data_IF_018744934030
#
_entry.id   IF_018744934030
#
_cell.length_a   1.000
_cell.length_b   1.000
_cell.length_c   1.000
_cell.angle_alpha   90.00
_cell.angle_beta   90.00
_cell.angle_gamma   90.00
#
_symmetry.space_group_name_H-M   'P 1'
#
loop_
_entity.id
_entity.type
_entity.pdbx_description
1 polymer ?
#
# COMPACT_ATOMS: atom_id res chain seq x y z
N UNK A 1 15.76 -7.96 -23.55
CA UNK A 1 16.24 -6.25 -23.45
C UNK A 1 15.13 -6.15 -22.53
N UNK A 2 16.00 -4.96 -21.60
CA UNK A 2 14.66 -4.85 -20.36
C UNK A 2 14.12 -3.27 -20.67
N UNK A 3 12.68 -3.08 -20.35
CA UNK A 3 12.10 -2.13 -20.66
C UNK A 3 12.33 -1.07 -20.10
N UNK A 4 12.11 -0.06 -21.34
CA UNK A 4 13.07 1.02 -21.30
C UNK A 4 12.05 1.82 -19.76
N UNK A 5 13.07 2.45 -18.62
CA UNK A 5 11.89 3.68 -18.00
C UNK A 5 11.26 4.47 -18.60
N UNK A 6 10.25 4.67 -18.62
CA UNK A 6 8.82 5.97 -19.87
C UNK A 6 7.96 6.10 -18.31
N UNK A 7 7.05 7.06 -19.06
CA UNK A 7 5.50 7.43 -18.43
C UNK A 7 4.47 5.93 -18.66
N UNK A 8 4.78 5.36 -19.95
CA UNK A 8 3.77 4.46 -19.88
C UNK A 8 3.89 3.30 -18.98
N UNK A 9 5.17 2.97 -18.70
CA UNK A 9 5.97 1.71 -17.62
C UNK A 9 5.48 2.08 -16.04
N UNK A 10 5.54 3.85 -15.91
CA UNK A 10 5.36 4.24 -14.59
C UNK A 10 3.76 4.11 -13.99
N UNK A 11 2.61 4.16 -15.74
CA UNK A 11 1.33 3.99 -15.55
C UNK A 11 1.02 2.76 -15.12
N UNK A 12 1.42 1.68 -16.18
CA UNK A 12 1.12 0.41 -15.85
C UNK A 12 1.83 -0.61 -14.35
N UNK A 13 2.66 0.46 -14.03
CA UNK A 13 2.81 -0.67 -12.68
C UNK A 13 1.91 -0.05 -11.82
N UNK A 14 1.55 1.94 -11.97
CA UNK A 14 0.39 1.96 -10.93
C UNK A 14 -0.60 1.48 -11.04
N UNK A 15 -1.48 0.88 -12.41
CA UNK A 15 -2.70 0.15 -12.38
C UNK A 15 -2.41 -1.20 -12.02
N UNK A 16 -1.49 -2.12 -11.75
CA UNK A 16 -1.03 -3.28 -11.34
C UNK A 16 -1.05 -3.17 -10.43
N UNK A 17 -0.13 -2.30 -9.71
CA UNK A 17 -0.34 -1.88 -7.87
C UNK A 17 -1.60 -1.78 -7.24
N UNK A 18 -2.31 -1.02 -8.18
CA UNK A 18 -3.49 -0.55 -7.73
C UNK A 18 -4.75 -1.54 -7.94
N UNK A 19 -4.94 -2.23 -9.04
CA UNK A 19 -5.57 -3.95 -8.94
C UNK A 19 -5.30 -4.93 -8.09
N UNK A 20 -3.73 -4.85 -7.37
CA UNK A 20 -3.41 -5.56 -6.22
C UNK A 20 -4.13 -5.34 -5.04
N UNK A 21 -4.01 -4.04 -4.77
CA UNK A 21 -3.97 -3.91 -3.59
C UNK A 21 -5.26 -3.82 -3.46
N UNK A 22 -6.02 -3.23 -4.26
CA UNK A 22 -7.61 -3.13 -3.90
C UNK A 22 -8.56 -4.78 -3.85
N UNK A 23 -7.75 -5.82 -4.02
CA UNK A 23 -7.42 -7.23 -3.76
C UNK A 23 -7.33 -6.82 -2.01
N UNK A 24 -6.25 -6.74 -1.52
CA UNK A 24 -5.60 -6.87 -0.07
C UNK A 24 -6.37 -5.59 0.59
N UNK A 25 -7.38 -5.08 0.11
CA UNK A 25 -7.46 -3.86 1.16
C UNK A 25 -9.24 -4.23 1.80
N UNK A 26 -9.57 -5.33 1.57
CA UNK A 26 -10.96 -5.73 1.64
C UNK A 26 -10.80 -7.37 1.82
N UNK A 27 -12.12 -7.49 2.40
CA UNK A 27 -12.74 -8.54 2.79
C UNK A 27 -11.92 -9.64 4.02
N UNK A 28 -12.22 -10.72 3.88
CA UNK A 28 -11.14 -11.41 4.87
C UNK A 28 -9.78 -10.89 5.43
N UNK A 29 -8.96 -10.40 4.20
CA UNK A 29 -8.13 -10.01 3.91
C UNK A 29 -7.63 -9.04 5.13
N UNK A 30 -8.71 -7.44 5.38
CA UNK A 30 -8.25 -6.69 6.18
C UNK A 30 -8.26 -7.03 7.60
N UNK A 31 -9.40 -8.10 7.98
CA UNK A 31 -9.33 -8.81 8.95
C UNK A 31 -8.35 -9.66 9.53
N UNK A 32 -7.40 -10.33 8.51
CA UNK A 32 -6.14 -10.86 8.82
C UNK A 32 -5.35 -9.58 9.56
N UNK A 33 -4.79 -8.95 8.39
CA UNK A 33 -4.00 -7.34 8.52
C UNK A 33 -4.46 -6.76 9.95
N UNK A 34 -6.01 -6.95 10.18
CA UNK A 34 -6.09 -6.32 11.94
C UNK A 34 -5.47 -7.40 12.77
N UNK A 35 -5.30 -8.70 12.64
CA UNK A 35 -4.90 -9.65 13.70
C UNK A 35 -3.21 -9.15 13.76
N UNK A 36 -3.27 -9.17 12.62
CA UNK A 36 -1.66 -9.53 12.64
C UNK A 36 -0.73 -7.58 12.80
N UNK A 37 -1.83 -6.65 12.59
CA UNK A 37 -1.37 -5.38 13.20
C UNK A 37 -1.90 -5.18 14.59
N UNK A 38 -2.19 -6.02 15.18
CA UNK A 38 -2.91 -6.16 16.68
C UNK A 38 -3.64 -5.13 16.89
N UNK A 39 -4.81 -4.96 15.59
CA UNK A 39 -6.14 -4.11 15.99
C UNK A 39 -7.57 -5.23 16.10
N UNK A 40 -8.05 -4.70 17.12
CA UNK A 40 -9.82 -5.35 17.45
C UNK A 40 -10.45 -4.49 16.60
N UNK A 41 -10.68 -5.39 15.44
CA UNK A 41 -12.09 -4.79 14.43
C UNK A 41 -13.58 -5.55 15.13
N UNK A 42 -14.16 -4.45 14.96
CA UNK A 42 -15.87 -4.88 15.78
C UNK A 42 -16.27 -6.15 14.60
N UNK A 43 -17.11 -7.16 15.44
CA UNK A 43 -17.53 -8.51 14.89
C UNK A 43 -18.76 -8.20 14.11
N UNK A 44 -19.83 -7.15 14.55
CA UNK A 44 -20.60 -6.92 13.69
C UNK A 44 -20.75 -5.86 13.36
N UNK A 45 -21.34 -5.97 11.65
CA UNK A 45 -21.31 -4.51 10.92
C UNK A 45 -21.66 -3.11 11.39
N UNK A 46 -22.71 -3.40 12.21
CA UNK A 46 -23.22 -1.79 12.34
C UNK A 46 -22.84 -1.12 13.59
N UNK A 47 -22.06 -2.18 14.31
CA UNK A 47 -21.10 -1.16 15.56
C UNK A 47 -19.90 -0.76 15.04
N UNK A 48 -19.27 0.08 15.13
CA UNK A 48 -18.02 0.57 14.86
C UNK A 48 -17.59 0.65 13.71
N UNK A 49 -18.54 0.76 12.56
CA UNK A 49 -18.09 1.34 11.00
C UNK A 49 -16.68 1.94 10.99
N UNK A 50 -17.13 2.98 11.81
CA UNK A 50 -15.96 4.03 11.99
C UNK A 50 -14.58 3.77 11.97
N UNK A 51 -14.19 2.81 12.67
CA UNK A 51 -13.56 2.12 13.54
C UNK A 51 -12.82 1.37 12.47
N UNK A 52 -13.82 0.36 11.93
CA UNK A 52 -13.38 -0.31 10.67
C UNK A 52 -13.11 0.27 9.47
N UNK A 53 -13.71 1.82 8.80
CA UNK A 53 -13.42 2.06 8.22
C UNK A 53 -11.92 3.43 7.99
N UNK A 54 -11.61 3.21 9.33
CA UNK A 54 -10.62 4.10 9.71
C UNK A 54 -9.06 3.09 9.48
N UNK A 55 -9.55 1.96 10.38
CA UNK A 55 -8.37 1.07 9.49
C UNK A 55 -8.12 0.47 8.44
N UNK A 56 -9.32 0.22 7.52
CA UNK A 56 -8.99 -0.01 6.27
C UNK A 56 -8.55 1.41 5.00
N UNK A 57 -8.67 2.38 5.92
CA UNK A 57 -7.73 3.27 5.19
C UNK A 57 -6.44 3.58 5.60
N UNK A 58 -6.11 3.40 7.10
CA UNK A 58 -4.74 3.21 7.30
C UNK A 58 -3.83 2.09 6.80
N UNK A 59 -4.49 1.00 6.49
CA UNK A 59 -3.99 -0.38 6.24
C UNK A 59 -3.10 0.24 4.67
N UNK A 60 -4.74 0.51 3.51
CA UNK A 60 -4.61 0.89 2.39
C UNK A 60 -3.44 1.84 1.88
N UNK A 61 -3.00 3.16 3.32
CA UNK A 61 -2.11 4.22 2.77
C UNK A 61 -0.75 3.23 3.02
N UNK A 62 -0.26 2.46 4.27
CA UNK A 62 1.17 1.38 4.53
C UNK A 62 0.94 0.93 3.03
N UNK A 63 -0.23 -0.03 2.52
CA UNK A 63 -0.10 -0.91 1.15
C UNK A 63 0.59 -0.03 0.29
N UNK A 64 -0.29 1.07 0.15
CA UNK A 64 0.58 2.05 -1.11
C UNK A 64 1.94 2.35 -1.23
N UNK A 65 2.57 2.83 0.17
CA UNK A 65 3.89 2.50 0.59
C UNK A 65 4.84 1.54 0.46
N UNK A 66 4.63 0.50 0.87
CA UNK A 66 4.73 -0.45 0.12
C UNK A 66 4.96 -1.01 -1.22
N UNK A 67 3.77 -0.64 -2.19
CA UNK A 67 3.99 -1.35 -3.53
C UNK A 67 4.90 0.07 -3.64
N UNK A 68 5.03 1.30 -3.42
CA UNK A 68 6.00 2.35 -3.98
C UNK A 68 7.34 2.07 -3.88
N UNK A 69 7.79 1.34 -2.39
CA UNK A 69 8.93 1.17 -2.10
C UNK A 69 9.76 -0.06 -3.03
N UNK A 70 8.17 -1.42 -3.24
CA UNK A 70 8.58 -2.30 -4.03
C UNK A 70 9.37 -1.83 -5.34
N UNK A 71 8.35 -0.76 -6.07
CA UNK A 71 8.50 0.13 -7.28
C UNK A 71 10.10 0.56 -7.18
N UNK A 72 10.21 1.31 -6.07
CA UNK A 72 11.66 1.95 -6.37
C UNK A 72 12.77 0.95 -6.31
N UNK A 73 12.54 -0.12 -5.30
CA UNK A 73 13.88 -1.11 -5.52
C UNK A 73 13.95 -2.51 -6.41
N UNK A 74 12.74 -2.20 -7.33
CA UNK A 74 12.63 -2.88 -8.17
C UNK A 74 12.92 -2.54 -9.94
N UNK A 75 12.59 -1.61 -10.12
CA UNK A 75 12.84 -0.49 -11.04
C UNK A 75 14.07 0.36 -11.25
N UNK A 76 14.95 -0.32 -12.29
CA UNK A 76 16.50 0.57 -12.13
C UNK A 76 15.83 2.32 -12.58
N UNK A 77 16.33 3.06 -11.79
CA UNK A 77 16.10 4.66 -12.13
C UNK A 77 14.83 5.06 -11.46
N UNK A 78 13.86 4.47 -10.99
CA UNK A 78 12.39 5.27 -10.74
C UNK A 78 12.94 5.87 -9.33
N UNK A 79 13.14 5.42 -8.36
CA UNK A 79 14.09 6.07 -7.42
C UNK A 79 14.49 7.84 -7.37
N UNK A 80 15.04 7.60 -8.56
CA UNK A 80 15.81 8.89 -9.35
C UNK A 80 15.02 9.96 -9.91
N UNK A 81 13.77 9.15 -10.54
CA UNK A 81 13.08 10.42 -11.53
C UNK A 81 11.75 10.43 -10.60
N UNK A 82 11.41 11.42 -10.08
CA UNK A 82 10.41 11.97 -8.61
C UNK A 82 9.09 12.13 -9.59
N UNK A 83 9.27 12.74 -11.00
CA UNK A 83 7.75 12.33 -11.84
C UNK A 83 7.19 11.22 -12.14
N UNK A 84 8.57 10.21 -12.80
CA UNK A 84 7.69 8.78 -12.45
C UNK A 84 7.30 8.19 -11.30
N UNK A 85 7.73 8.17 -10.80
CA UNK A 85 7.88 8.04 -8.98
C UNK A 85 6.00 8.58 -8.66
N UNK A 86 5.78 9.42 -8.66
CA UNK A 86 4.61 10.23 -8.32
C UNK A 86 3.54 9.88 -9.54
N UNK A 87 4.16 9.30 -10.54
CA UNK A 87 2.99 8.73 -11.70
C UNK A 87 2.77 7.45 -11.65
N UNK A 88 3.68 6.46 -10.92
CA UNK A 88 3.10 5.18 -10.39
C UNK A 88 2.71 5.31 -8.82
N UNK A 89 2.76 6.21 -8.20
CA UNK A 89 2.07 6.47 -6.79
C UNK A 89 0.52 6.89 -6.66
N UNK A 90 0.37 7.61 -7.56
CA UNK A 90 -1.14 8.60 -7.68
C UNK A 90 -1.71 7.30 -8.55
N UNK A 91 -0.84 6.55 -9.77
CA UNK A 91 -1.96 5.76 -10.08
C UNK A 91 -2.45 4.34 -9.28
N UNK A 92 -2.02 3.88 -8.23
CA UNK A 92 -1.78 3.10 -7.09
C UNK A 92 -3.13 3.62 -6.01
N UNK A 93 -3.16 4.61 -6.34
CA UNK A 93 -3.80 5.52 -4.98
C UNK A 93 -5.30 5.46 -5.35
N UNK A 94 -5.27 6.28 -6.64
CA UNK A 94 -6.11 6.08 -7.32
C UNK A 94 -7.45 5.12 -7.33
N UNK A 95 -6.54 3.67 -7.50
CA UNK A 95 -7.30 2.83 -7.99
C UNK A 95 -7.92 2.49 -6.50
N UNK A 96 -7.40 2.22 -5.30
CA UNK A 96 -7.38 2.04 -4.05
C UNK A 96 -8.74 2.92 -3.65
N UNK A 97 -8.72 4.00 -3.96
CA UNK A 97 -9.64 5.43 -3.26
C UNK A 97 -10.77 4.92 -3.66
N UNK A 98 -10.84 4.82 -5.01
CA UNK A 98 -12.10 4.09 -5.59
C UNK A 98 -12.96 3.08 -5.23
N UNK A 99 -12.06 2.07 -4.85
CA UNK A 99 -12.59 0.98 -4.41
C UNK A 99 -13.03 0.99 -2.87
N UNK A 100 -12.38 2.01 -1.96
CA UNK A 100 -12.43 2.01 -0.41
C UNK A 100 -13.73 3.12 -0.18
N UNK A 101 -14.09 4.12 -1.40
CA UNK A 101 -15.03 5.11 -0.92
C UNK A 101 -16.35 4.89 -0.64
N UNK A 102 -17.19 3.62 -1.10
CA UNK A 102 -17.99 3.60 -0.14
C UNK A 102 -18.22 2.79 0.98
N UNK A 103 -17.06 2.11 1.77
CA UNK A 103 -16.81 1.93 2.98
C UNK A 103 -16.33 2.61 3.73
N UNK A 104 -15.46 3.89 3.28
CA UNK A 104 -15.29 4.95 4.14
C UNK A 104 -16.13 5.93 4.42
N UNK A 105 -17.20 6.01 3.86
CA UNK A 105 -18.28 7.15 4.09
C UNK A 105 -18.53 7.39 5.70
N UNK A 106 -18.32 6.85 6.83
CA UNK A 106 -18.81 6.80 7.91
C UNK A 106 -17.41 7.29 9.05
N UNK A 107 -16.61 8.07 8.00
CA UNK A 107 -15.61 8.32 8.70
C UNK A 107 -15.90 10.21 8.68
N UNK A 108 -15.31 10.05 10.23
CA UNK A 108 -15.50 11.73 10.32
C UNK A 108 -14.62 12.41 9.55
N UNK A 109 -14.79 13.89 9.38
CA UNK A 109 -13.81 15.09 8.55
C UNK A 109 -12.38 14.45 9.79
N UNK A 110 -12.06 14.53 10.92
CA UNK A 110 -11.39 14.73 11.64
C UNK A 110 -10.40 12.99 11.39
N UNK A 111 -11.57 12.06 11.26
CA UNK A 111 -10.86 10.79 10.72
C UNK A 111 -10.22 11.07 9.31
N UNK A 112 -10.49 11.31 8.66
CA UNK A 112 -10.15 11.21 7.43
C UNK A 112 -8.46 12.36 7.37
N UNK A 113 -8.77 13.15 8.02
CA UNK A 113 -7.40 14.01 8.07
C UNK A 113 -6.51 13.48 8.69
N UNK A 114 -6.55 12.94 9.93
CA UNK A 114 -5.57 11.66 10.53
C UNK A 114 -4.46 11.26 9.63
N UNK A 115 -5.88 10.06 8.90
CA UNK A 115 -5.31 9.04 7.96
C UNK A 115 -5.07 9.97 6.89
N UNK A 116 -5.15 11.00 6.09
CA UNK A 116 -4.62 11.85 5.35
C UNK A 116 -2.55 12.14 5.85
N UNK A 117 -2.70 12.34 6.97
CA UNK A 117 -1.40 12.62 7.87
C UNK A 117 -0.27 11.42 8.04
N UNK A 118 -1.37 10.24 8.56
CA UNK A 118 -0.94 8.79 8.08
C UNK A 118 -0.04 8.69 7.37
N UNK A 119 -1.10 8.74 5.92
CA UNK A 119 -0.49 8.46 4.35
C UNK A 119 0.88 9.22 3.72
N UNK A 120 0.48 10.44 4.25
CA UNK A 120 1.99 11.53 3.83
C UNK A 120 3.19 11.09 4.58
N UNK A 121 3.15 10.68 5.99
CA UNK A 121 4.06 10.39 7.08
C UNK A 121 4.95 8.79 6.53
N UNK A 122 4.00 8.19 6.10
CA UNK A 122 4.33 6.67 5.14
C UNK A 122 5.43 6.77 3.82
N UNK A 123 4.41 7.79 3.39
CA UNK A 123 5.42 8.23 2.13
C UNK A 123 6.58 8.71 2.09
N UNK A 124 6.45 9.91 2.96
CA UNK A 124 8.24 10.53 3.52
C UNK A 124 8.62 9.24 3.66
N UNK A 125 9.01 8.67 4.42
CA UNK A 125 9.35 7.42 4.95
C UNK A 125 9.80 6.41 3.75
N UNK A 126 9.19 6.15 2.52
CA UNK A 126 9.91 5.56 1.65
C UNK A 126 10.76 6.54 0.54
N UNK A 127 10.32 7.72 0.47
CA UNK A 127 10.57 8.70 -0.20
C UNK A 127 12.27 9.62 -0.13
N UNK A 128 11.64 9.96 1.27
CA UNK A 128 13.07 10.82 2.07
C UNK A 128 13.59 9.73 3.30
N UNK A 129 13.43 9.19 4.10
CA UNK A 129 13.85 8.20 4.77
C UNK A 129 14.51 6.82 4.16
N UNK A 130 14.31 6.54 2.91
CA UNK A 130 14.49 5.37 2.47
C UNK A 130 14.24 3.79 3.01
N UNK A 131 13.08 3.92 3.47
CA UNK A 131 13.04 2.58 4.91
C UNK A 131 12.84 1.32 3.96
N UNK A 132 13.40 0.58 4.50
CA UNK A 132 13.19 -0.98 4.03
C UNK A 132 12.03 -1.48 4.50
N UNK A 133 11.63 -2.61 3.90
CA UNK A 133 10.35 -3.09 4.16
C UNK A 133 10.17 -3.55 6.01
N UNK A 134 11.06 -3.86 6.55
CA UNK A 134 11.10 -4.02 8.04
C UNK A 134 10.89 -2.65 9.00
N UNK A 135 11.61 -1.54 8.72
CA UNK A 135 11.41 -0.81 8.80
C UNK A 135 10.08 0.06 8.30
N UNK A 136 9.48 0.13 7.48
CA UNK A 136 8.20 0.43 7.22
C UNK A 136 7.39 -0.09 7.95
N UNK A 137 7.18 -1.57 7.98
CA UNK A 137 6.50 -1.95 8.87
C UNK A 137 6.30 -1.45 10.87
N UNK A 138 7.28 -1.35 11.15
CA UNK A 138 7.73 -0.67 12.25
C UNK A 138 7.34 0.81 12.17
N UNK A 139 7.46 1.55 11.14
CA UNK A 139 7.09 2.77 11.72
C UNK A 139 5.40 2.92 11.12
N UNK A 140 4.88 2.18 10.50
CA UNK A 140 3.20 1.95 10.35
C UNK A 140 2.83 1.22 11.33
N UNK A 141 3.22 0.01 12.63
CA UNK A 141 3.04 0.13 13.66
C UNK A 141 3.01 0.98 14.83
N UNK A 142 3.85 1.92 14.85
CA UNK A 142 3.92 3.18 15.67
C UNK A 142 3.02 4.31 15.53
N UNK A 143 2.75 4.43 14.16
CA UNK A 143 1.67 5.54 13.68
C UNK A 143 0.69 4.53 13.86
N UNK A 144 0.13 3.45 14.00
CA UNK A 144 -0.99 2.87 14.32
C UNK A 144 -1.51 2.58 16.00
N UNK A 145 -0.37 2.93 16.61
CA UNK A 145 -1.07 2.61 18.34
C UNK A 145 -0.11 3.50 18.88
N UNK A 146 1.00 4.54 18.30
CA UNK A 146 1.46 5.35 18.93
C UNK A 146 2.64 5.09 20.30
N UNK A 147 3.18 3.88 19.84
CA UNK A 147 4.18 3.12 20.53
C UNK A 147 4.65 2.20 19.68
N UNK A 148 5.78 1.80 20.21
CA UNK A 148 7.14 0.70 19.62
C UNK A 148 6.18 -0.72 20.03
N UNK A 149 6.19 -1.37 19.10
CA UNK A 149 5.84 -3.28 18.99
C UNK A 149 6.56 -3.35 19.96
N UNK A 150 5.74 -4.69 20.29
CA UNK A 150 6.73 -5.86 21.06
C UNK A 150 7.17 -6.31 19.98
N UNK A 151 8.43 -7.21 20.14
CA UNK A 151 8.74 -8.71 19.57
C UNK A 151 7.97 -9.71 18.62
N UNK A 152 7.06 -9.84 19.57
CA UNK A 152 5.79 -11.01 18.79
C UNK A 152 4.93 -10.18 18.15
N UNK A 153 4.23 -8.80 18.45
CA UNK A 153 3.61 -8.10 17.31
C UNK A 153 4.44 -7.89 16.11
N UNK A 154 5.53 -7.41 16.02
CA UNK A 154 6.58 -7.24 15.02
C UNK A 154 6.56 -8.61 13.99
N UNK A 155 6.96 -9.47 14.69
CA UNK A 155 6.71 -10.59 14.11
C UNK A 155 5.71 -11.55 13.29
N UNK A 156 4.43 -10.83 13.95
CA UNK A 156 3.11 -11.08 13.04
C UNK A 156 3.13 -10.08 11.36
N UNK A 157 3.18 -9.22 12.11
CA UNK A 157 3.29 -7.61 11.21
C UNK A 157 4.28 -8.11 9.88
N UNK A 158 5.34 -8.14 10.39
CA UNK A 158 6.15 -8.86 9.41
C UNK A 158 6.51 -9.88 8.39
N UNK A 159 5.64 -10.80 9.40
CA UNK A 159 4.92 -12.23 7.94
C UNK A 159 3.91 -11.84 7.08
N UNK A 160 3.52 -10.87 7.62
CA UNK A 160 1.83 -10.36 6.66
C UNK A 160 2.77 -9.56 5.36
N UNK A 161 3.38 -8.78 6.05
CA UNK A 161 4.11 -7.66 5.17
C UNK A 161 5.49 -8.40 4.10
N UNK A 162 6.08 -8.96 4.44
CA UNK A 162 6.73 -9.99 3.52
C UNK A 162 6.23 -10.98 2.17
N UNK A 163 5.43 -11.16 3.01
CA UNK A 163 3.88 -11.96 2.19
C UNK A 163 3.70 -11.49 0.81
N UNK A 164 3.36 -9.73 1.55
CA UNK A 164 2.50 -8.97 0.52
C UNK A 164 3.83 -8.37 -0.23
N UNK A 165 4.67 -8.07 0.34
CA UNK A 165 6.06 -7.83 -0.68
C UNK A 165 6.14 -8.58 -1.82
N UNK A 166 6.56 -9.59 -1.31
CA UNK A 166 6.68 -10.97 -2.42
C UNK A 166 5.61 -11.56 -3.44
N UNK A 167 4.04 -10.74 -3.30
CA UNK A 167 3.10 -10.63 -4.34
C UNK A 167 3.68 -9.59 -5.33
N UNK A 168 4.14 -8.28 -4.60
CA UNK A 168 4.37 -7.19 -4.75
C UNK A 168 4.99 -7.05 -5.61
N UNK A 169 6.31 -7.76 -5.83
CA UNK A 169 7.70 -8.28 -6.58
C UNK A 169 7.44 -9.07 -7.58
N UNK A 170 6.54 -9.86 -7.58
CA UNK A 170 5.93 -10.91 -8.87
C UNK A 170 5.54 -10.14 -9.81
N UNK A 171 4.50 -9.62 -9.16
CA UNK A 171 3.78 -8.30 -9.94
C UNK A 171 4.68 -7.15 -10.84
N UNK A 172 5.77 -6.51 -10.26
CA UNK A 172 6.59 -6.04 -10.99
C UNK A 172 7.15 -6.40 -11.58
N UNK A 173 7.57 -7.66 -11.32
CA UNK A 173 8.66 -8.39 -12.47
C UNK A 173 7.73 -9.02 -13.92
N UNK A 174 7.01 -9.22 -13.66
CA UNK A 174 5.92 -9.40 -14.93
C UNK A 174 5.61 -8.32 -15.45
N UNK A 175 4.81 -6.88 -14.84
CA UNK A 175 5.07 -5.71 -15.77
C UNK A 175 6.27 -5.29 -16.71
N UNK A 176 7.38 -5.48 -16.21
CA UNK A 176 8.34 -4.86 -16.12
C UNK A 176 9.11 -6.11 -17.86
N UNK A 177 8.61 -7.15 -17.48
CA UNK A 177 8.93 -8.47 -18.71
C UNK A 177 7.91 -8.15 -19.60
N UNK A 178 6.66 -7.60 -18.95
CA UNK A 178 5.50 -7.52 -20.58
C UNK A 178 5.86 -6.81 -21.43
N UNK A 179 5.47 -7.03 -22.77
CA UNK A 179 6.21 -6.99 -24.19
C UNK A 179 4.81 -5.83 -24.51
N UNK A 180 5.75 -4.43 -24.51
CA UNK A 180 4.40 -3.46 -24.64
C UNK A 180 3.83 -3.20 -25.93
N UNK A 181 3.82 -4.70 -27.30
CA UNK A 181 3.58 -4.47 -28.50
C UNK A 181 2.47 -5.58 -28.52
N UNK A 182 2.42 -6.76 -27.55
CA UNK A 182 1.28 -7.51 -27.27
C UNK A 182 -0.12 -7.14 -26.70
N UNK A 183 0.27 -6.04 -26.04
CA UNK A 183 -1.08 -5.37 -25.30
C UNK A 183 -1.87 -4.69 -26.33
N UNK A 184 -1.25 -4.23 -27.43
CA UNK A 184 -2.23 -3.57 -28.14
C UNK A 184 -3.21 -4.22 -29.70
N UNK A 185 -3.03 -5.69 -29.25
CA UNK A 185 -3.92 -6.72 -29.85
C UNK A 185 -4.52 -7.24 -29.56
N UNK A 186 -5.07 -7.13 -28.47
CA UNK A 186 -6.13 -7.78 -27.29
C UNK A 186 -7.14 -6.81 -27.36
#
# INVERSE_FOLDING_TARGET
>A
MERPLDKALADELGLTYGAALRELVSGPFLREAARHAAVSLPFFPWSGAEVRAGFLMKWSAYLEALALQTAVRMTPGLGGDERLRRKTFFGTCAFVDASTQKRTKALSPEGKEEIEKLRRRLLRAVEVDRLDEEALARRFFELLHGRQASDAEMEKLKKLTHRTTELLEKLTKTTLEADPKKAKKA
#
